data_IF_708838142682
#
_entry.id   IF_708838142682
#
_cell.length_a   1.000
_cell.length_b   1.000
_cell.length_c   1.000
_cell.angle_alpha   90.00
_cell.angle_beta   90.00
_cell.angle_gamma   90.00
#
_symmetry.space_group_name_H-M   'P 1'
#
loop_
_entity.id
_entity.type
_entity.pdbx_description
1 polymer ?
#
# COMPACT_ATOMS: atom_id res chain seq x y z
N UNK A 1 -48.71 -41.36 3.29
CA UNK A 1 -47.73 -40.00 3.95
C UNK A 1 -46.59 -39.76 2.24
N UNK A 2 -46.45 -39.19 1.53
CA UNK A 2 -46.17 -38.76 -0.16
C UNK A 2 -44.79 -38.76 0.06
N UNK A 3 -44.12 -39.79 -0.79
CA UNK A 3 -42.67 -39.25 -0.89
C UNK A 3 -41.97 -38.42 -1.50
N UNK A 4 -42.91 -37.69 -2.25
CA UNK A 4 -42.74 -36.39 -3.01
C UNK A 4 -42.00 -35.04 -2.22
N UNK A 5 -43.03 -35.01 -0.75
CA UNK A 5 -42.01 -33.99 0.25
C UNK A 5 -40.65 -34.07 0.81
N UNK A 6 -40.38 -35.29 0.88
CA UNK A 6 -38.66 -35.56 1.52
C UNK A 6 -37.77 -35.30 0.79
N UNK A 7 -38.28 -35.35 -0.74
CA UNK A 7 -37.24 -35.15 -1.88
C UNK A 7 -36.88 -33.94 -1.90
N UNK A 8 -38.14 -32.91 -1.85
CA UNK A 8 -38.19 -31.37 -1.70
C UNK A 8 -36.95 -30.89 -0.83
N UNK A 9 -37.46 -31.28 0.52
CA UNK A 9 -36.89 -30.64 1.56
C UNK A 9 -34.93 -30.82 1.49
N UNK A 10 -34.42 -32.31 0.80
CA UNK A 10 -33.47 -32.27 1.13
C UNK A 10 -32.36 -31.13 -0.20
N UNK A 11 -33.29 -31.35 -1.76
CA UNK A 11 -33.16 -30.24 -2.48
C UNK A 11 -32.60 -29.11 -1.80
N UNK A 12 -33.52 -28.32 -0.42
CA UNK A 12 -33.45 -27.34 -0.38
C UNK A 12 -32.37 -26.87 0.98
N UNK A 13 -31.72 -27.72 1.45
CA UNK A 13 -30.66 -28.09 2.42
C UNK A 13 -29.36 -28.35 1.64
N UNK A 14 -29.52 -28.58 0.31
CA UNK A 14 -28.32 -28.72 -0.44
C UNK A 14 -27.69 -27.36 -0.63
N UNK A 15 -28.84 -26.82 -0.62
CA UNK A 15 -28.70 -25.12 -1.51
C UNK A 15 -27.84 -24.11 -0.05
N UNK A 16 -28.31 -24.63 0.94
CA UNK A 16 -27.87 -23.86 2.22
C UNK A 16 -26.66 -24.04 2.74
N UNK A 17 -26.06 -25.51 2.42
CA UNK A 17 -24.70 -25.94 2.93
C UNK A 17 -23.27 -25.44 1.96
N UNK A 18 -23.98 -24.69 0.81
CA UNK A 18 -23.05 -24.63 -0.30
C UNK A 18 -22.33 -22.78 0.05
N UNK A 19 -22.64 -22.53 0.82
CA UNK A 19 -22.20 -20.91 1.18
C UNK A 19 -21.60 -20.66 2.39
N UNK A 20 -21.03 -22.04 3.09
CA UNK A 20 -20.40 -21.80 4.36
C UNK A 20 -18.76 -22.12 4.10
N UNK A 21 -18.30 -22.65 2.89
CA UNK A 21 -16.97 -23.06 2.17
C UNK A 21 -15.61 -22.03 1.93
N UNK A 22 -16.02 -20.64 1.60
CA UNK A 22 -15.36 -19.96 1.37
C UNK A 22 -15.07 -18.97 2.28
N UNK A 23 -14.10 -18.90 3.10
CA UNK A 23 -13.65 -17.90 3.91
C UNK A 23 -13.43 -16.80 3.63
N UNK A 24 -13.73 -15.18 4.47
CA UNK A 24 -14.74 -14.04 4.24
C UNK A 24 -13.49 -13.61 2.97
N UNK A 25 -14.26 -13.54 1.62
CA UNK A 25 -13.96 -12.61 0.80
C UNK A 25 -14.91 -11.01 0.91
N UNK A 26 -14.19 -10.70 1.58
CA UNK A 26 -14.92 -9.40 1.70
C UNK A 26 -14.94 -8.74 0.55
N UNK A 27 -15.81 -7.40 0.13
CA UNK A 27 -15.55 -7.13 -1.11
C UNK A 27 -14.23 -6.87 -1.69
N UNK A 28 -13.71 -5.90 -0.93
CA UNK A 28 -12.78 -5.23 -0.41
C UNK A 28 -11.73 -6.53 -1.01
N UNK A 29 -11.15 -7.63 -0.61
CA UNK A 29 -10.50 -8.39 -1.01
C UNK A 29 -10.77 -9.37 -2.47
N UNK A 30 -12.39 -9.07 -2.67
CA UNK A 30 -12.33 -9.50 -4.07
C UNK A 30 -11.80 -8.43 -4.82
N UNK A 31 -12.11 -7.16 -4.82
CA UNK A 31 -11.73 -5.97 -5.57
C UNK A 31 -10.15 -5.95 -5.91
N UNK A 32 -9.49 -5.88 -4.38
CA UNK A 32 -7.91 -6.50 -4.48
C UNK A 32 -7.52 -7.24 -5.69
N UNK A 33 -8.03 -8.69 -5.46
CA UNK A 33 -7.90 -10.32 -6.56
C UNK A 33 -8.37 -9.36 -7.75
N UNK A 34 -9.67 -8.96 -8.21
CA UNK A 34 -9.86 -8.76 -9.93
C UNK A 34 -8.85 -7.89 -10.48
N UNK A 35 -8.77 -6.55 -9.23
CA UNK A 35 -7.33 -5.39 -10.04
C UNK A 35 -6.21 -6.15 -10.20
N UNK A 36 -5.67 -6.97 -9.04
CA UNK A 36 -4.17 -7.81 -9.23
C UNK A 36 -4.05 -8.54 -10.33
N UNK A 37 -5.20 -9.32 -10.66
CA UNK A 37 -5.46 -10.77 -11.98
C UNK A 37 -5.07 -9.20 -13.26
N UNK A 38 -6.41 -8.28 -13.21
CA UNK A 38 -6.74 -6.87 -14.24
C UNK A 38 -4.76 -6.98 -14.65
N UNK A 39 -3.84 -6.24 -13.88
CA UNK A 39 -2.39 -5.72 -13.58
C UNK A 39 -1.58 -6.94 -14.35
N UNK A 40 -1.55 -8.03 -13.54
CA UNK A 40 -0.56 -9.01 -13.74
C UNK A 40 -0.95 -9.31 -15.42
N UNK A 41 -2.10 -9.61 -15.50
CA UNK A 41 -2.92 -10.62 -17.29
C UNK A 41 -2.10 -9.30 -18.02
N UNK A 42 -1.76 -8.05 -18.14
CA UNK A 42 -1.61 -7.12 -18.85
C UNK A 42 0.06 -6.78 -18.57
N UNK A 43 1.34 -7.42 -17.41
CA UNK A 43 2.45 -6.48 -17.00
C UNK A 43 2.80 -7.78 -17.14
N UNK A 44 2.44 -9.31 -17.15
CA UNK A 44 3.35 -10.48 -17.09
C UNK A 44 4.34 -10.20 -16.02
N UNK A 45 3.95 -9.59 -14.53
CA UNK A 45 4.79 -9.69 -14.06
C UNK A 45 3.49 -9.56 -12.43
N UNK A 46 3.99 -9.70 -11.03
CA UNK A 46 3.46 -10.26 -9.85
C UNK A 46 3.37 -8.66 -9.33
N UNK A 47 1.49 -8.94 -9.04
CA UNK A 47 1.33 -7.21 -8.53
C UNK A 47 0.31 -8.12 -7.25
N UNK A 48 0.66 -7.24 -5.80
CA UNK A 48 0.21 -7.00 -4.47
C UNK A 48 -0.63 -5.62 -4.41
N UNK A 49 -1.63 -5.53 -4.40
CA UNK A 49 -2.48 -4.69 -3.89
C UNK A 49 -3.55 -4.65 -1.96
N UNK A 50 -2.80 -3.56 -1.98
CA UNK A 50 -3.40 -3.79 -0.17
C UNK A 50 -4.10 -1.97 0.18
N UNK A 51 -5.41 -2.36 0.14
CA UNK A 51 -6.17 -1.21 0.49
C UNK A 51 -6.49 -1.58 2.46
N UNK A 52 -6.19 -2.21 3.04
CA UNK A 52 -6.72 -2.82 4.30
C UNK A 52 -5.58 -2.25 4.79
N UNK A 53 -4.31 -1.20 4.84
CA UNK A 53 -3.27 -0.45 5.47
C UNK A 53 -2.53 -1.36 6.16
N UNK A 54 -1.78 -2.30 5.15
CA UNK A 54 -0.47 -3.32 5.30
C UNK A 54 0.37 -2.53 4.57
N UNK A 55 1.47 -2.66 5.20
CA UNK A 55 2.69 -2.48 4.83
C UNK A 55 3.32 -3.49 3.32
N UNK A 56 3.52 -3.12 2.18
CA UNK A 56 4.34 -4.01 1.40
C UNK A 56 5.23 -4.82 1.71
N UNK A 57 5.82 -5.85 1.76
CA UNK A 57 6.40 -6.92 2.29
C UNK A 57 8.01 -6.55 1.90
N UNK A 58 8.41 -5.92 0.96
CA UNK A 58 9.51 -5.63 0.23
C UNK A 58 10.01 -4.15 0.34
N UNK A 59 8.77 -3.26 1.11
CA UNK A 59 9.33 -1.61 1.78
C UNK A 59 10.49 -1.65 2.60
N UNK A 60 11.28 -1.01 2.24
CA UNK A 60 12.71 -1.18 3.23
C UNK A 60 11.90 -0.53 5.00
N UNK A 61 12.45 -1.27 5.81
CA UNK A 61 12.00 -0.65 7.10
C UNK A 61 12.28 0.25 7.77
N UNK A 62 13.52 1.03 7.18
CA UNK A 62 13.72 2.52 7.30
C UNK A 62 13.56 3.89 6.61
N UNK A 63 12.47 3.32 5.86
CA UNK A 63 11.51 4.36 4.93
C UNK A 63 9.77 4.11 5.60
N UNK A 64 9.76 3.24 6.43
CA UNK A 64 8.38 3.21 7.44
C UNK A 64 8.84 4.44 8.38
N UNK A 65 8.09 5.27 8.55
CA UNK A 65 7.88 6.74 9.68
C UNK A 65 7.47 6.12 11.42
N UNK A 66 7.95 5.76 12.20
CA UNK A 66 8.02 5.47 13.31
C UNK A 66 6.17 6.08 14.08
N UNK A 67 5.62 4.96 14.30
CA UNK A 67 3.91 5.43 14.85
C UNK A 67 3.13 6.26 13.66
N UNK A 68 3.91 5.57 12.41
CA UNK A 68 2.97 5.84 11.45
C UNK A 68 1.44 4.84 10.74
N UNK A 69 0.18 5.20 10.34
CA UNK A 69 -0.47 3.81 9.62
C UNK A 69 -0.75 3.55 8.50
N UNK A 70 -0.58 2.74 8.14
CA UNK A 70 -0.74 2.78 6.62
C UNK A 70 -2.04 2.62 6.14
N UNK A 71 -2.19 3.32 5.36
CA UNK A 71 -3.73 3.72 4.47
C UNK A 71 -3.55 3.34 3.07
N UNK A 72 -3.03 2.60 2.58
CA UNK A 72 -2.91 1.54 1.62
C UNK A 72 -1.19 1.77 1.01
N UNK A 73 -1.13 0.53 0.30
CA UNK A 73 0.07 0.05 -0.77
C UNK A 73 -0.59 -0.78 -1.73
N UNK A 74 0.81 -0.55 -3.10
CA UNK A 74 1.24 -0.88 -3.86
C UNK A 74 2.19 -1.64 -4.09
N UNK A 75 2.78 -2.86 -4.12
CA UNK A 75 3.76 -3.41 -4.72
C UNK A 75 3.83 -4.30 -5.99
N UNK A 76 4.68 -4.12 -7.32
CA UNK A 76 4.62 -5.16 -8.13
C UNK A 76 6.30 -5.06 -8.72
N UNK A 77 6.49 -6.55 -9.47
CA UNK A 77 7.49 -7.22 -9.62
C UNK A 77 7.51 -7.85 -11.16
N UNK A 78 8.53 -6.76 -12.42
CA UNK A 78 8.35 -7.30 -13.64
C UNK A 78 9.84 -7.56 -14.21
N UNK A 79 10.17 -7.35 -15.50
CA UNK A 79 11.66 -7.31 -16.08
C UNK A 79 12.33 -6.10 -15.91
N UNK A 80 11.50 -5.25 -15.60
CA UNK A 80 12.01 -3.52 -15.22
C UNK A 80 12.27 -3.26 -13.49
N UNK A 81 12.31 -4.24 -12.75
CA UNK A 81 12.61 -4.68 -11.20
C UNK A 81 11.28 -4.67 -10.78
N UNK A 82 11.38 -4.41 -9.15
CA UNK A 82 10.60 -4.69 -8.16
C UNK A 82 10.51 -2.92 -7.39
N UNK A 83 9.49 -2.83 -7.52
CA UNK A 83 8.78 -1.36 -6.82
C UNK A 83 7.86 -1.28 -6.16
N UNK A 84 7.38 -0.39 -5.41
CA UNK A 84 6.15 -0.24 -4.93
C UNK A 84 5.57 1.20 -4.46
N UNK A 85 4.34 1.46 -3.91
CA UNK A 85 3.75 2.56 -3.67
C UNK A 85 3.31 2.39 -2.10
N UNK A 86 3.76 3.12 -0.76
CA UNK A 86 2.90 2.87 0.36
C UNK A 86 2.48 4.44 0.07
N UNK A 87 1.12 4.15 1.42
CA UNK A 87 0.81 5.46 1.95
C UNK A 87 0.26 5.88 3.08
N UNK A 88 1.05 6.16 3.87
CA UNK A 88 0.87 6.28 5.35
C UNK A 88 0.39 7.66 6.21
N UNK A 89 -0.15 7.41 7.02
CA UNK A 89 -0.25 8.90 7.95
C UNK A 89 0.13 8.86 9.49
N UNK A 90 0.45 10.25 10.09
CA UNK A 90 0.98 10.22 11.42
C UNK A 90 -0.11 12.07 11.52
N UNK A 91 0.32 12.09 13.11
CA UNK A 91 0.19 12.60 13.76
C UNK A 91 1.27 13.40 14.14
N UNK A 92 2.41 13.80 13.81
CA UNK A 92 3.55 14.34 13.70
C UNK A 92 3.44 15.53 12.16
N UNK A 93 4.27 16.46 12.75
CA UNK A 93 3.84 17.38 11.83
C UNK A 93 4.95 17.24 10.44
N UNK A 94 4.50 18.02 9.57
CA UNK A 94 5.58 17.79 8.39
C UNK A 94 7.11 17.78 8.56
N UNK A 95 7.32 19.03 9.18
CA UNK A 95 9.08 19.27 9.81
C UNK A 95 9.28 18.39 10.09
N UNK A 96 8.73 17.07 11.32
CA UNK A 96 8.71 16.59 11.92
C UNK A 96 9.39 15.19 11.22
N UNK A 97 8.24 14.96 10.43
CA UNK A 97 8.66 13.88 9.41
C UNK A 97 9.55 13.88 8.39
N UNK A 98 10.00 15.35 7.72
CA UNK A 98 10.85 15.59 6.81
C UNK A 98 12.35 15.30 7.73
N UNK A 99 12.46 15.45 8.99
CA UNK A 99 13.85 15.60 9.97
C UNK A 99 13.97 14.25 10.24
N UNK A 100 13.21 13.57 9.70
CA UNK A 100 12.99 11.91 10.11
C UNK A 100 13.71 11.64 8.69
N UNK A 101 13.70 11.59 7.82
CA UNK A 101 14.04 11.05 6.79
C UNK A 101 15.68 11.78 5.83
N UNK A 102 15.74 12.93 6.56
CA UNK A 102 17.19 13.72 6.33
C UNK A 102 17.83 12.93 7.15
N UNK A 103 17.07 12.31 8.57
CA UNK A 103 18.91 11.13 9.26
C UNK A 103 18.70 10.39 8.50
N UNK A 104 18.26 9.78 7.48
CA UNK A 104 18.59 8.14 6.71
C UNK A 104 19.84 8.34 6.07
N UNK A 105 20.91 9.92 5.86
CA UNK A 105 21.78 9.36 5.21
C UNK A 105 22.86 8.86 6.14
N UNK A 106 22.53 8.50 7.38
CA UNK A 106 23.42 8.37 8.64
C UNK A 106 23.19 6.87 8.73
N UNK A 107 21.97 6.41 7.57
CA UNK A 107 21.95 4.81 7.60
C UNK A 107 22.09 4.44 5.93
N UNK A 108 23.01 4.80 6.03
CA UNK A 108 23.75 4.82 4.50
C UNK A 108 22.87 5.22 3.23
N UNK A 109 21.95 5.98 3.23
CA UNK A 109 21.26 6.49 2.13
C UNK A 109 21.95 7.78 1.81
N UNK A 110 22.02 8.03 0.43
CA UNK A 110 22.27 9.26 -0.44
C UNK A 110 21.06 10.18 -0.78
N UNK A 111 21.20 11.35 -0.02
CA UNK A 111 19.96 12.56 -0.72
C UNK A 111 20.42 13.21 -2.04
N UNK A 112 19.72 12.78 -3.13
CA UNK A 112 19.47 13.37 -4.31
C UNK A 112 18.85 14.57 -4.75
N UNK A 113 17.97 14.99 -3.49
CA UNK A 113 17.17 15.94 -4.16
C UNK A 113 16.43 16.31 -3.31
N UNK A 114 16.24 17.20 -2.24
CA UNK A 114 15.14 17.67 -1.82
C UNK A 114 14.12 19.03 -2.32
N UNK A 115 12.23 18.75 -2.37
CA UNK A 115 11.84 19.68 -2.97
C UNK A 115 11.33 20.25 -2.28
N UNK A 116 10.55 21.97 -1.36
CA UNK A 116 9.52 21.90 -0.35
C UNK A 116 8.82 23.11 -0.71
N UNK A 117 7.92 23.09 -0.39
CA UNK A 117 6.86 23.57 -0.76
C UNK A 117 5.79 24.01 0.05
N UNK A 118 5.55 25.65 0.33
CA UNK A 118 4.40 26.38 1.12
C UNK A 118 3.43 26.51 0.92
N UNK A 119 1.82 26.54 1.36
CA UNK A 119 0.85 26.75 0.55
C UNK A 119 -0.75 27.45 1.42
N UNK A 120 -1.12 27.72 0.94
CA UNK A 120 -2.57 28.09 1.89
C UNK A 120 -3.23 26.88 2.37
N UNK A 121 -2.46 26.11 1.89
CA UNK A 121 -3.21 24.54 2.22
C UNK A 121 -2.35 23.48 3.06
N UNK A 122 -1.03 23.92 3.31
CA UNK A 122 0.19 23.47 4.25
C UNK A 122 1.54 23.22 3.54
N UNK A 123 2.29 23.02 4.41
CA UNK A 123 3.57 22.58 4.25
C UNK A 123 4.05 21.17 3.57
N UNK A 124 4.59 21.28 2.08
CA UNK A 124 4.69 19.97 1.62
C UNK A 124 6.39 19.28 1.79
N UNK A 125 7.10 18.48 1.53
CA UNK A 125 8.11 17.88 1.50
C UNK A 125 8.68 16.66 0.85
N UNK A 126 8.99 16.62 -0.29
CA UNK A 126 9.72 16.01 -1.67
C UNK A 126 11.25 15.33 -0.95
N UNK A 127 11.62 14.49 -1.56
CA UNK A 127 12.90 14.01 -0.76
C UNK A 127 13.18 12.58 -1.80
N UNK A 128 14.52 12.78 -2.80
CA UNK A 128 14.87 11.60 -3.44
C UNK A 128 15.89 11.05 -2.79
N UNK A 129 15.84 9.95 -1.98
CA UNK A 129 16.72 8.98 -1.52
C UNK A 129 17.19 8.16 -2.62
N UNK A 130 18.61 7.94 -2.52
CA UNK A 130 19.68 6.29 -3.22
C UNK A 130 20.27 5.35 -1.93
N UNK A 131 20.06 3.92 -1.93
CA UNK A 131 21.06 2.86 -1.64
C UNK A 131 21.24 2.33 -1.99
N UNK A 132 22.18 2.28 -2.79
CA UNK A 132 22.78 0.81 -3.69
C UNK A 132 21.85 1.12 -4.69
N UNK A 133 21.54 0.17 -5.35
CA UNK A 133 20.80 -0.09 -6.59
C UNK A 133 18.96 0.37 -6.20
N UNK A 134 18.82 0.67 -4.67
CA UNK A 134 17.34 0.70 -4.35
C UNK A 134 17.06 2.67 -4.47
N UNK A 135 16.00 2.74 -5.16
CA UNK A 135 15.50 4.39 -5.24
C UNK A 135 14.31 4.57 -4.31
N UNK A 136 13.88 5.30 -4.26
CA UNK A 136 13.12 5.78 -3.50
C UNK A 136 12.46 7.31 -3.03
N UNK A 137 11.50 7.26 -3.08
CA UNK A 137 10.80 9.32 -3.40
C UNK A 137 9.97 9.38 -1.96
N UNK A 138 10.18 10.02 -1.23
CA UNK A 138 9.39 10.46 -0.14
C UNK A 138 8.77 11.64 -0.33
N UNK A 139 7.27 11.81 -0.14
CA UNK A 139 6.60 12.95 -0.08
C UNK A 139 5.84 13.00 0.81
N UNK A 140 5.99 14.06 1.59
CA UNK A 140 5.31 14.47 2.89
C UNK A 140 4.24 15.54 2.64
N UNK A 141 3.27 15.72 3.28
CA UNK A 141 2.57 16.65 3.20
C UNK A 141 0.94 16.87 4.44
N UNK A 142 0.23 17.89 4.42
CA UNK A 142 -0.58 17.59 5.57
C UNK A 142 -1.72 16.98 4.43
N UNK A 143 -2.59 16.57 5.31
CA UNK A 143 -3.82 15.14 4.96
C UNK A 143 -4.67 16.24 4.46
N UNK A 144 -5.02 16.33 3.07
CA UNK A 144 -6.68 16.97 2.85
C UNK A 144 -7.58 16.70 3.65
N UNK A 145 -7.64 15.45 3.88
CA UNK A 145 -9.34 15.40 4.97
C UNK A 145 -8.75 15.79 5.91
N UNK A 146 -7.92 16.19 6.87
CA UNK A 146 -7.64 16.49 8.12
C UNK A 146 -6.04 17.19 8.68
N UNK A 147 -6.30 18.68 8.88
CA UNK A 147 -5.19 19.42 8.32
C UNK A 147 -4.18 19.10 10.10
N UNK A 148 -4.98 18.11 11.15
CA UNK A 148 -3.72 17.76 11.81
C UNK A 148 -3.20 16.41 11.53
N UNK A 149 -3.03 15.89 10.39
CA UNK A 149 -2.64 14.62 9.90
C UNK A 149 -1.33 15.34 8.90
N UNK A 150 -0.49 14.39 9.16
CA UNK A 150 0.50 14.12 7.59
C UNK A 150 0.40 13.43 7.40
N UNK A 151 0.45 13.44 5.67
CA UNK A 151 0.24 11.85 4.58
C UNK A 151 1.68 11.71 4.51
N UNK A 152 1.85 10.44 4.19
CA UNK A 152 3.20 10.01 3.78
C UNK A 152 3.21 9.01 2.80
N UNK A 153 3.70 9.73 1.59
CA UNK A 153 3.46 8.93 0.48
C UNK A 153 5.25 8.25 0.26
N UNK A 154 5.55 7.19 0.11
CA UNK A 154 6.42 6.45 -0.53
C UNK A 154 6.42 5.65 -1.89
N UNK A 155 7.05 6.20 -2.80
CA UNK A 155 7.72 5.03 -4.41
C UNK A 155 8.96 4.95 -3.95
N UNK A 156 9.19 3.55 -4.21
CA UNK A 156 10.33 3.30 -3.72
C UNK A 156 10.45 1.89 -5.19
N UNK A 157 11.88 1.46 -5.53
CA UNK A 157 12.02 0.62 -6.48
C UNK A 157 13.45 0.44 -7.00
N UNK A 158 13.95 -1.15 -7.59
CA UNK A 158 15.31 -1.07 -7.77
C UNK A 158 15.24 -0.62 -8.95
N UNK A 159 16.41 0.00 -9.40
CA UNK A 159 17.12 0.66 -10.74
C UNK A 159 17.32 -0.84 -11.09
N UNK A 160 17.28 -1.32 -12.33
CA UNK A 160 17.96 -2.79 -13.17
C UNK A 160 18.93 -1.94 -14.04
N UNK A 161 20.45 -1.85 -13.67
CA UNK A 161 21.27 -1.20 -14.40
C UNK A 161 21.44 -1.97 -15.83
#
# INVERSE_FOLDING_TARGET
>A
MNKTFILLAVVLVAAGFALNCCAPCSPEKMAERALERGLESQGGGDVDINITGKAPKDLPKELVYPGSKFLGSFSGSGAEGVGGIATMETSASVSTVSKYYEKLESKGWSNEGVLTGSSEEGDSYIITLKKGNLSAVVTVSVSDDNANKTTIGIMYGTDND
#
